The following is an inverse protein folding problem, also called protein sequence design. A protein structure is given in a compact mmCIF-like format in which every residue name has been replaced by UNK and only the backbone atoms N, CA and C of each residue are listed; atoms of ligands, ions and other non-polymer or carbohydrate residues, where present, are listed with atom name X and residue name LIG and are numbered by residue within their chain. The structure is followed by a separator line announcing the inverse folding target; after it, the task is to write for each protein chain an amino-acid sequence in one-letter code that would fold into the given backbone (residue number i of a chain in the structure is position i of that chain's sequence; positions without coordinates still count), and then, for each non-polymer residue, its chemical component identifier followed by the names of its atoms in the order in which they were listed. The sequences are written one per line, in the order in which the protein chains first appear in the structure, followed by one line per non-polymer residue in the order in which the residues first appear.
data_IF_188303427600
#
_entry.id   IF_188303427600
#
_cell.length_a   1.000
_cell.length_b   1.000
_cell.length_c   1.000
_cell.angle_alpha   90.00
_cell.angle_beta   90.00
_cell.angle_gamma   90.00
#
_symmetry.space_group_name_H-M   'P 1'
#
loop_
_entity.id
_entity.type
_entity.pdbx_description
1 polymer ?
#
# COMPACT_ATOMS: atom_id res chain seq x y z
N UNK A 1 6.59 30.78 -4.58
CA UNK A 1 6.13 29.99 -3.54
C UNK A 1 7.24 28.72 -3.79
N UNK A 2 7.69 28.56 -2.49
CA UNK A 2 8.41 26.89 -2.45
C UNK A 2 8.16 25.75 -2.89
N UNK A 3 8.49 24.66 -3.55
CA UNK A 3 8.11 23.57 -3.97
C UNK A 3 7.50 22.85 -2.85
N UNK A 4 6.09 22.23 -2.81
CA UNK A 4 5.97 21.75 -1.57
C UNK A 4 6.62 20.05 -1.64
N UNK A 5 7.19 19.55 -2.67
CA UNK A 5 7.94 18.18 -3.01
C UNK A 5 9.00 18.56 -3.61
N UNK A 6 9.83 18.58 -3.01
CA UNK A 6 11.70 18.27 -3.36
C UNK A 6 12.72 17.41 -2.80
N UNK A 7 13.01 16.42 -3.51
CA UNK A 7 13.95 15.15 -2.89
C UNK A 7 15.06 15.44 -4.18
N UNK A 8 16.38 15.35 -3.08
CA UNK A 8 17.28 14.98 -4.12
C UNK A 8 17.49 13.76 -4.78
N UNK A 9 18.42 13.51 -5.64
CA UNK A 9 18.49 12.47 -6.45
C UNK A 9 18.82 10.99 -5.11
N UNK A 10 17.87 10.01 -5.01
CA UNK A 10 18.54 9.34 -3.81
C UNK A 10 18.72 8.43 -4.32
N UNK A 11 18.98 7.72 -5.63
CA UNK A 11 19.84 6.45 -6.17
C UNK A 11 21.19 7.10 -6.12
N UNK A 12 21.69 8.28 -6.62
CA UNK A 12 22.75 8.74 -6.67
C UNK A 12 23.06 9.33 -4.94
N UNK A 13 23.01 9.75 -4.07
CA UNK A 13 22.77 9.67 -3.25
C UNK A 13 23.88 8.68 -2.56
N UNK A 14 22.95 7.53 -2.58
CA UNK A 14 23.65 6.04 -1.82
C UNK A 14 24.17 5.30 -2.57
N UNK A 15 24.49 5.26 -3.88
CA UNK A 15 24.69 4.46 -4.71
C UNK A 15 26.33 4.85 -5.44
N UNK A 16 26.53 6.36 -5.35
CA UNK A 16 27.36 7.25 -6.05
C UNK A 16 28.79 6.69 -5.47
N UNK A 17 29.02 6.82 -4.42
CA UNK A 17 30.48 5.92 -4.05
C UNK A 17 30.58 4.86 -3.48
N UNK A 18 30.66 3.83 -2.89
CA UNK A 18 30.47 2.53 -2.05
C UNK A 18 31.26 2.81 -1.06
N UNK A 19 32.93 3.76 -1.23
CA UNK A 19 34.13 4.09 0.33
C UNK A 19 33.14 5.18 1.11
N UNK A 20 32.10 6.03 0.67
CA UNK A 20 31.92 6.80 2.14
C UNK A 20 30.22 6.78 1.66
N UNK A 21 29.59 5.88 2.68
CA UNK A 21 28.57 5.54 2.77
C UNK A 21 27.58 6.69 3.25
N UNK A 22 26.73 6.95 2.37
CA UNK A 22 25.99 8.88 2.14
C UNK A 22 24.59 8.25 3.09
N UNK A 23 24.24 9.31 3.69
CA UNK A 23 22.98 8.97 4.54
C UNK A 23 21.95 10.07 3.99
N UNK A 24 20.52 9.11 3.05
CA UNK A 24 19.52 10.25 2.60
C UNK A 24 18.12 9.92 3.87
N UNK A 25 18.27 11.56 3.73
CA UNK A 25 16.93 11.75 4.34
C UNK A 25 15.66 12.47 4.56
N UNK A 26 14.59 11.77 4.45
CA UNK A 26 13.03 12.43 4.13
C UNK A 26 12.81 13.06 5.29
N UNK A 27 12.88 14.50 4.96
CA UNK A 27 12.41 15.81 6.36
C UNK A 27 11.13 16.38 6.13
N UNK A 28 10.34 16.74 6.94
CA UNK A 28 9.17 17.33 7.15
C UNK A 28 9.56 18.88 7.87
N UNK A 29 9.41 19.84 6.85
CA UNK A 29 9.42 21.35 6.95
C UNK A 29 8.45 22.00 6.99
N UNK A 30 7.92 22.64 8.14
CA UNK A 30 7.02 23.50 7.97
C UNK A 30 7.27 25.05 8.58
N UNK A 31 6.84 25.83 7.41
CA UNK A 31 6.91 27.05 7.21
C UNK A 31 6.90 28.12 8.37
N UNK A 32 7.34 29.10 8.83
CA UNK A 32 7.45 29.68 9.52
C UNK A 32 6.03 30.79 9.58
N UNK A 33 4.94 31.39 10.25
CA UNK A 33 4.18 32.05 9.60
C UNK A 33 4.91 33.67 9.92
N UNK A 34 5.11 34.26 8.83
CA UNK A 34 5.70 35.89 8.55
C UNK A 34 4.44 36.79 7.86
N UNK A 35 3.86 37.45 8.55
CA UNK A 35 2.89 38.84 7.64
C UNK A 35 3.82 39.84 6.99
N UNK A 36 5.09 39.89 7.11
CA UNK A 36 5.81 40.70 6.34
C UNK A 36 6.12 40.52 4.92
N UNK A 37 6.05 38.97 5.17
CA UNK A 37 6.49 38.05 3.70
C UNK A 37 5.10 38.06 2.93
N UNK A 38 5.96 38.97 2.01
CA UNK A 38 4.71 38.62 0.59
C UNK A 38 4.24 37.23 -0.20
N UNK A 39 5.63 36.21 0.26
CA UNK A 39 5.32 35.20 -0.32
C UNK A 39 4.49 33.75 0.94
N UNK A 40 4.71 34.51 2.18
CA UNK A 40 3.93 34.02 3.17
C UNK A 40 2.28 34.28 3.19
N UNK A 41 2.41 35.31 2.43
CA UNK A 41 0.88 36.14 2.70
C UNK A 41 0.02 34.84 1.24
N UNK A 42 1.19 34.79 0.34
CA UNK A 42 0.39 33.78 -0.98
C UNK A 42 0.37 32.40 -0.83
N UNK A 43 1.35 31.77 0.15
CA UNK A 43 1.12 30.86 0.60
C UNK A 43 -0.15 30.75 1.43
N UNK A 44 -0.69 31.34 2.38
CA UNK A 44 -1.56 31.37 3.25
C UNK A 44 -2.44 31.40 2.54
N UNK A 45 -3.18 32.15 1.18
CA UNK A 45 -4.18 32.38 0.46
C UNK A 45 -4.19 31.02 -0.65
N UNK A 46 -3.09 30.39 -1.05
CA UNK A 46 -3.44 29.39 -1.70
C UNK A 46 -3.55 28.08 -0.89
N UNK A 47 -3.41 28.20 0.27
CA UNK A 47 -3.30 26.99 1.22
C UNK A 47 -4.78 26.95 2.16
N UNK A 48 -5.93 28.04 1.56
CA UNK A 48 -6.61 28.68 2.45
C UNK A 48 -7.89 27.40 1.88
N UNK A 49 -7.64 27.34 0.54
CA UNK A 49 -8.51 26.36 0.05
C UNK A 49 -8.43 24.73 0.24
N UNK A 50 -8.28 24.16 0.94
CA UNK A 50 -7.57 22.68 1.76
C UNK A 50 -8.11 21.55 1.05
N UNK A 51 -9.59 22.17 0.15
CA UNK A 51 -9.92 21.22 -0.40
C UNK A 51 -9.46 20.74 -1.83
N UNK A 52 -9.66 21.52 -2.78
CA UNK A 52 -8.33 21.61 -3.95
C UNK A 52 -7.04 21.20 -4.20
N UNK A 53 -6.08 22.80 -3.10
CA UNK A 53 -5.18 22.77 -2.87
C UNK A 53 -4.70 22.10 -1.27
N UNK A 54 -3.22 21.61 -1.91
CA UNK A 54 -2.68 21.19 -0.85
C UNK A 54 -1.59 22.52 -0.23
N UNK A 55 -1.34 21.89 1.03
CA UNK A 55 -1.10 23.27 2.44
C UNK A 55 0.29 24.03 2.06
N UNK A 56 0.75 24.54 1.32
CA UNK A 56 2.06 25.21 0.81
C UNK A 56 3.00 25.73 1.89
N UNK A 57 2.67 25.80 3.13
CA UNK A 57 3.05 26.07 4.34
C UNK A 57 4.09 24.41 4.74
N UNK A 58 3.22 23.06 4.06
CA UNK A 58 4.30 22.04 4.42
C UNK A 58 4.80 21.83 3.44
N UNK A 59 6.33 21.63 3.07
CA UNK A 59 7.15 21.06 2.67
C UNK A 59 7.75 19.74 2.85
N UNK A 60 8.27 18.66 1.78
CA UNK A 60 8.45 18.02 1.93
C UNK A 60 9.99 17.80 1.19
N UNK A 61 11.25 17.15 1.85
CA UNK A 61 12.33 17.66 1.72
C UNK A 61 13.08 15.76 1.68
N UNK A 62 13.59 15.79 0.24
CA UNK A 62 14.40 14.74 0.64
C UNK A 62 15.57 14.99 0.40
N UNK A 63 16.72 14.75 1.28
CA UNK A 63 18.47 15.27 1.41
C UNK A 63 19.00 14.26 1.25
N UNK A 64 20.35 14.28 0.89
CA UNK A 64 21.32 13.94 0.75
C UNK A 64 22.43 14.35 1.47
N UNK A 65 22.92 13.82 2.90
CA UNK A 65 23.95 14.16 3.75
C UNK A 65 24.73 14.87 3.12
N UNK A 66 25.18 14.44 2.22
CA UNK A 66 26.81 14.99 1.92
C UNK A 66 26.43 15.87 0.92
N UNK A 67 25.57 16.23 0.32
CA UNK A 67 25.08 17.44 -0.56
C UNK A 67 25.05 18.85 0.26
N UNK A 68 23.68 18.27 1.51
CA UNK A 68 24.20 19.14 2.16
C UNK A 68 25.04 19.96 2.50
N UNK A 69 25.88 18.90 3.22
CA UNK A 69 27.05 19.54 3.95
C UNK A 69 28.00 20.39 2.73
N UNK A 70 28.05 20.09 1.74
CA UNK A 70 28.60 20.49 0.38
C UNK A 70 27.66 22.18 0.46
N UNK A 71 26.29 22.11 0.22
CA UNK A 71 25.69 22.93 -0.15
C UNK A 71 26.36 24.20 1.72
N UNK A 72 26.27 23.80 2.76
CA UNK A 72 26.38 24.74 3.53
C UNK A 72 28.14 25.20 3.78
N UNK A 73 28.57 24.38 3.50
CA UNK A 73 30.29 25.10 3.08
C UNK A 73 29.70 26.03 2.05
N UNK A 74 29.59 26.13 0.77
CA UNK A 74 29.59 27.20 -0.30
C UNK A 74 29.01 28.16 0.29
N UNK A 75 27.78 28.17 1.16
CA UNK A 75 27.00 28.89 1.58
C UNK A 75 27.62 30.14 2.48
N UNK A 76 28.90 29.45 3.38
CA UNK A 76 29.99 30.45 4.24
C UNK A 76 29.72 31.30 4.87
N UNK A 77 28.09 32.52 4.96
CA UNK A 77 28.26 33.48 4.99
C UNK A 77 26.76 33.72 6.24
N UNK A 78 25.83 32.46 6.55
CA UNK A 78 24.71 32.67 7.23
C UNK A 78 25.31 32.06 8.42
N UNK A 79 24.74 32.96 9.56
CA UNK A 79 25.06 31.97 11.22
C UNK A 79 24.28 30.87 11.57
N UNK A 80 24.76 29.95 12.24
CA UNK A 80 23.46 28.68 13.10
C UNK A 80 22.56 29.53 13.25
N UNK A 81 22.80 30.73 14.40
CA UNK A 81 21.30 31.53 15.29
C UNK A 81 20.49 31.49 14.03
N UNK A 82 21.08 32.17 12.53
CA UNK A 82 19.79 32.30 11.33
C UNK A 82 18.96 31.36 10.89
N UNK A 83 19.73 30.29 10.81
CA UNK A 83 18.88 28.81 10.28
C UNK A 83 18.71 28.15 11.29
N UNK A 84 18.62 28.01 12.36
CA UNK A 84 17.94 27.71 13.54
C UNK A 84 16.71 28.12 14.06
N UNK A 85 15.65 27.50 14.09
CA UNK A 85 14.20 28.22 14.23
C UNK A 85 13.79 27.38 15.72
N UNK A 86 12.75 28.30 16.47
CA UNK A 86 12.34 27.08 17.46
C UNK A 86 11.06 26.54 16.88
N UNK A 87 11.37 25.12 17.74
CA UNK A 87 10.67 24.36 17.48
C UNK A 87 8.41 25.28 17.46
N UNK A 88 7.55 25.00 16.88
CA UNK A 88 6.13 25.92 16.54
C UNK A 88 5.32 24.65 17.38
N UNK A 89 4.52 24.64 18.45
CA UNK A 89 3.22 23.75 18.94
C UNK A 89 2.53 23.58 17.66
N UNK A 90 2.09 22.68 17.05
CA UNK A 90 1.15 22.98 16.34
C UNK A 90 -0.20 22.07 16.73
N UNK A 91 -1.11 22.13 16.36
CA UNK A 91 -2.44 21.74 16.90
C UNK A 91 -2.72 19.96 16.06
N UNK A 92 -2.09 20.24 15.02
CA UNK A 92 -1.97 18.77 14.03
C UNK A 92 -0.84 18.23 14.07
N UNK A 93 -0.65 17.05 13.90
CA UNK A 93 0.63 16.00 13.70
C UNK A 93 0.46 15.90 12.05
N UNK A 94 1.78 16.33 11.33
CA UNK A 94 2.43 16.86 10.50
C UNK A 94 3.71 15.30 10.20
N UNK A 95 3.70 14.50 11.25
CA UNK A 95 5.10 13.24 11.04
C UNK A 95 4.11 11.88 11.47
N UNK A 96 4.67 10.40 10.88
CA UNK A 96 4.05 9.31 11.46
C UNK A 96 4.27 9.29 12.92
N UNK A 97 3.61 8.42 13.26
CA UNK A 97 3.84 8.13 14.22
C UNK A 97 5.31 7.42 15.03
N UNK A 98 5.44 7.59 15.98
CA UNK A 98 7.09 6.96 16.01
C UNK A 98 6.74 5.40 16.19
N UNK A 99 7.52 5.14 15.80
CA UNK A 99 7.98 4.03 15.60
C UNK A 99 7.83 3.39 14.24
N UNK A 100 6.95 4.04 13.54
CA UNK A 100 6.51 4.13 11.77
C UNK A 100 7.71 2.99 11.24
N UNK A 101 8.94 4.24 11.18
CA UNK A 101 10.01 3.81 10.74
C UNK A 101 11.08 3.29 11.25
N UNK A 102 12.04 2.60 10.91
CA UNK A 102 13.20 2.16 11.98
C UNK A 102 14.23 3.32 12.29
N UNK A 103 14.93 3.01 13.33
CA UNK A 103 16.04 4.06 13.69
C UNK A 103 15.82 5.51 13.70
N UNK A 104 14.43 6.08 13.59
CA UNK A 104 14.22 6.96 13.47
C UNK A 104 15.18 8.16 14.82
N UNK A 105 14.90 7.53 16.14
CA UNK A 105 15.10 8.63 17.11
C UNK A 105 16.90 8.56 16.97
N UNK A 106 17.88 7.78 16.19
CA UNK A 106 19.02 7.88 16.39
C UNK A 106 19.58 8.84 15.21
N UNK A 107 18.78 8.58 13.81
CA UNK A 107 19.00 10.16 13.23
C UNK A 107 18.51 10.75 13.79
N UNK A 108 17.97 11.00 14.40
CA UNK A 108 16.95 12.57 14.67
C UNK A 108 18.08 13.42 15.85
N UNK A 109 18.97 12.43 16.44
CA UNK A 109 19.50 12.93 17.25
C UNK A 109 21.12 13.46 16.79
N UNK A 110 21.05 12.65 15.48
CA UNK A 110 22.56 12.81 14.78
C UNK A 110 22.22 13.88 14.15
N UNK A 111 21.14 13.89 13.26
CA UNK A 111 21.06 14.93 11.78
C UNK A 111 19.92 15.72 12.09
N UNK A 112 19.23 16.23 12.62
CA UNK A 112 17.96 17.25 13.01
C UNK A 112 18.82 18.45 12.90
N UNK A 113 19.39 18.89 13.52
CA UNK A 113 20.37 20.54 13.31
C UNK A 113 20.92 20.99 11.89
N UNK A 114 21.44 19.77 11.14
CA UNK A 114 22.13 19.58 9.78
C UNK A 114 20.90 19.70 9.17
N UNK A 115 19.80 19.37 8.97
CA UNK A 115 18.98 19.07 8.00
C UNK A 115 18.05 20.25 8.32
N UNK A 116 17.44 20.87 9.56
CA UNK A 116 16.86 22.37 9.52
C UNK A 116 18.21 23.45 8.72
N UNK A 117 19.83 23.11 9.04
CA UNK A 117 20.19 24.04 7.99
C UNK A 117 20.05 23.79 7.08
N UNK A 118 20.39 23.21 6.57
CA UNK A 118 20.52 22.77 5.09
C UNK A 118 18.92 23.60 4.77
N UNK A 119 17.55 22.96 4.78
CA UNK A 119 16.73 23.30 4.08
C UNK A 119 16.50 25.36 4.31
N UNK A 120 16.55 25.23 5.63
CA UNK A 120 16.87 26.64 5.63
C UNK A 120 17.87 28.12 5.02
N UNK A 121 18.61 27.40 4.55
CA UNK A 121 19.90 27.98 3.75
C UNK A 121 18.93 28.12 1.93
N UNK A 122 18.44 27.37 1.96
CA UNK A 122 17.69 27.67 0.49
C UNK A 122 16.77 28.10 0.58
N UNK A 123 15.96 28.13 1.78
CA UNK A 123 14.19 28.66 1.77
C UNK A 123 15.02 30.21 2.17
N UNK A 124 16.18 30.71 2.69
CA UNK A 124 16.37 32.18 3.05
C UNK A 124 16.53 32.76 1.70
N UNK A 125 17.40 31.66 1.45
CA UNK A 125 18.36 32.52 0.27
C UNK A 125 17.23 32.94 -1.16
N UNK A 126 16.11 31.91 -1.11
CA UNK A 126 15.41 32.03 -2.79
C UNK A 126 13.92 32.61 -2.12
N UNK A 127 13.56 32.53 -1.09
CA UNK A 127 11.93 33.01 -0.50
C UNK A 127 12.26 34.07 0.52
N UNK A 128 13.53 34.22 1.45
CA UNK A 128 13.61 34.93 2.83
C UNK A 128 12.29 33.94 3.65
N UNK A 129 12.36 32.77 3.76
CA UNK A 129 11.35 32.54 4.54
C UNK A 129 12.17 31.37 5.67
N UNK A 130 11.96 31.00 6.87
CA UNK A 130 12.11 29.78 7.63
C UNK A 130 11.42 28.91 8.19
N UNK A 131 11.96 27.99 8.30
CA UNK A 131 11.01 26.37 8.47
C UNK A 131 11.77 25.74 9.95
N UNK A 132 10.41 25.61 10.20
CA UNK A 132 11.40 24.62 11.18
C UNK A 132 11.54 23.13 10.54
N UNK A 133 11.52 22.23 11.40
CA UNK A 133 12.02 20.69 10.29
C UNK A 133 12.25 19.19 11.29
N UNK A 134 11.55 18.32 10.53
CA UNK A 134 12.14 17.30 11.74
C UNK A 134 11.92 16.30 10.39
N UNK A 135 12.74 15.24 10.95
CA UNK A 135 13.09 13.84 10.35
C UNK A 135 12.18 13.14 10.08
N UNK A 136 11.32 12.44 9.52
CA UNK A 136 10.21 11.63 9.12
C UNK A 136 11.10 10.19 9.14
N UNK A 137 12.24 9.82 8.31
CA UNK A 137 13.11 8.40 8.25
C UNK A 137 14.31 8.76 7.33
N UNK A 138 15.37 8.32 7.29
CA UNK A 138 16.71 7.79 6.51
C UNK A 138 16.83 6.81 6.09
N UNK A 139 17.98 6.23 5.30
CA UNK A 139 18.30 5.55 4.93
C UNK A 139 19.70 5.51 4.28
N UNK A 140 20.40 4.20 4.47
CA UNK A 140 21.64 4.11 4.46
C UNK A 140 22.28 3.11 3.27
N UNK A 141 22.93 3.31 2.38
CA UNK A 141 23.30 1.75 1.44
C UNK A 141 23.63 0.70 2.67
N UNK A 142 24.36 1.03 4.06
CA UNK A 142 24.85 0.01 4.53
C UNK A 142 23.86 -0.79 5.43
N UNK A 143 22.85 -0.27 5.32
CA UNK A 143 21.72 -1.08 6.46
C UNK A 143 20.32 -1.82 5.64
N UNK A 144 20.69 -3.18 5.74
CA UNK A 144 19.21 -4.06 5.11
C UNK A 144 18.29 -4.61 6.38
N UNK A 145 16.88 -4.73 6.45
CA UNK A 145 16.30 -5.38 7.09
C UNK A 145 17.05 -6.81 7.36
N UNK A 146 17.36 -7.47 8.44
CA UNK A 146 18.21 -8.60 8.73
C UNK A 146 16.43 -10.04 8.28
N UNK A 147 17.05 -10.78 8.15
CA UNK A 147 15.81 -11.85 7.70
C UNK A 147 15.68 -12.24 9.39
N UNK A 148 14.26 -12.19 9.53
CA UNK A 148 13.44 -12.39 10.33
C UNK A 148 12.49 -13.75 10.25
N UNK A 149 12.28 -14.58 11.36
CA UNK A 149 11.52 -15.65 11.20
C UNK A 149 10.01 -15.18 10.47
N UNK A 150 9.42 -14.34 10.41
CA UNK A 150 8.37 -13.84 9.63
C UNK A 150 8.94 -14.32 8.22
N UNK A 151 9.82 -13.77 7.34
CA UNK A 151 10.27 -13.66 6.30
C UNK A 151 10.63 -15.22 5.83
N UNK A 152 11.18 -16.10 6.64
CA UNK A 152 11.90 -17.22 6.48
C UNK A 152 10.39 -18.22 6.36
N UNK A 153 9.00 -18.02 7.67
CA UNK A 153 7.91 -18.93 7.19
C UNK A 153 7.45 -18.52 6.12
N UNK A 154 6.95 -16.95 5.77
CA UNK A 154 6.80 -17.51 3.95
C UNK A 154 7.62 -17.89 2.93
N UNK A 155 8.60 -17.94 3.13
CA UNK A 155 9.35 -18.63 1.98
C UNK A 155 9.18 -20.23 2.13
N UNK A 156 8.70 -20.68 3.35
CA UNK A 156 8.27 -22.20 4.09
C UNK A 156 7.07 -22.81 3.13
N UNK A 157 6.08 -21.55 3.52
CA UNK A 157 4.64 -21.47 2.78
C UNK A 157 4.62 -21.18 1.56
N UNK A 158 5.41 -20.83 0.52
CA UNK A 158 5.41 -20.77 -0.52
C UNK A 158 6.10 -22.06 -1.27
N UNK A 159 7.07 -22.00 -0.94
CA UNK A 159 7.55 -23.37 -1.33
C UNK A 159 7.13 -24.93 -1.03
N UNK A 160 5.97 -24.81 -0.09
CA UNK A 160 5.29 -26.00 0.72
C UNK A 160 4.00 -25.63 -0.39
N UNK A 161 3.20 -24.70 -1.17
CA UNK A 161 1.99 -24.25 -1.69
C UNK A 161 2.49 -24.72 -3.30
N UNK A 162 4.21 -24.31 -3.50
CA UNK A 162 4.48 -24.79 -5.30
C UNK A 162 4.69 -26.50 -4.89
N UNK A 163 5.34 -26.94 -3.79
CA UNK A 163 5.49 -28.37 -3.73
C UNK A 163 4.41 -29.47 -3.80
N UNK A 164 3.18 -28.57 -3.05
CA UNK A 164 1.52 -29.15 -2.89
C UNK A 164 1.34 -29.57 -4.86
N UNK A 165 1.38 -28.12 -5.29
CA UNK A 165 0.96 -27.63 -7.13
C UNK A 165 1.66 -28.62 -7.50
N UNK A 166 2.96 -29.16 -7.49
CA UNK A 166 3.43 -30.10 -8.34
C UNK A 166 3.98 -31.29 -7.96
N UNK A 167 3.44 -31.42 -7.12
CA UNK A 167 2.95 -32.84 -6.52
C UNK A 167 1.51 -33.32 -6.89
N UNK A 168 0.79 -33.13 -6.71
CA UNK A 168 -0.68 -32.66 -7.44
C UNK A 168 -0.44 -33.13 -8.79
N UNK A 169 -0.32 -31.85 -9.51
CA UNK A 169 -0.35 -31.68 -11.28
C UNK A 169 0.58 -32.89 -11.17
N UNK A 170 1.72 -33.51 -10.90
CA UNK A 170 2.15 -35.09 -11.25
C UNK A 170 1.83 -35.92 -10.94
N UNK A 171 0.74 -36.13 -9.82
CA UNK A 171 0.21 -37.41 -9.94
C UNK A 171 -1.08 -37.18 -10.70
N UNK A 172 -1.69 -36.13 -10.97
CA UNK A 172 -2.80 -36.35 -12.08
C UNK A 172 -2.38 -36.46 -13.20
N UNK A 173 -1.00 -36.20 -13.68
CA UNK A 173 -0.37 -37.09 -15.23
C UNK A 173 -0.24 -38.27 -14.65
N UNK A 174 0.44 -38.77 -13.92
CA UNK A 174 1.00 -40.33 -13.62
C UNK A 174 -0.57 -41.26 -13.79
N UNK A 175 -1.60 -40.67 -13.14
CA UNK A 175 -3.20 -41.36 -13.41
C UNK A 175 -3.34 -41.40 -14.68
N UNK A 176 -2.97 -40.46 -15.64
CA UNK A 176 -3.51 -40.31 -17.01
C UNK A 176 -3.27 -42.28 -17.42
N UNK A 177 -4.32 -42.34 -18.04
CA UNK A 177 -4.45 -43.88 -18.72
C UNK A 177 -4.84 -43.95 -19.79
N UNK A 178 -4.94 -42.91 -20.27
CA UNK A 178 -5.44 -42.69 -21.91
C UNK A 178 -4.56 -41.66 -22.86
N UNK A 179 -4.60 -41.78 -24.04
CA UNK A 179 -3.81 -40.65 -24.94
C UNK A 179 -4.87 -39.81 -25.42
N UNK A 180 -5.38 -38.79 -24.22
CA UNK A 180 -6.30 -37.76 -24.88
C UNK A 180 -6.11 -36.59 -23.20
N UNK A 181 -6.93 -35.41 -24.05
CA UNK A 181 -6.82 -34.49 -22.55
C UNK A 181 -8.28 -34.32 -21.86
N UNK A 182 -9.20 -35.65 -22.03
CA UNK A 182 -10.50 -35.96 -21.50
C UNK A 182 -10.63 -36.48 -20.25
N UNK A 183 -9.24 -36.93 -19.82
CA UNK A 183 -8.94 -37.23 -18.57
C UNK A 183 -8.98 -36.04 -17.62
N UNK A 184 -8.58 -34.97 -17.42
CA UNK A 184 -8.80 -33.60 -16.89
C UNK A 184 -9.94 -32.56 -17.40
N UNK A 185 -10.61 -33.35 -17.78
CA UNK A 185 -12.34 -32.91 -17.69
C UNK A 185 -13.19 -33.41 -16.78
N UNK A 186 -13.25 -34.62 -16.20
CA UNK A 186 -14.12 -35.54 -15.96
C UNK A 186 -13.13 -35.87 -14.60
N UNK A 187 -14.16 -35.92 -13.24
CA UNK A 187 -13.96 -36.41 -11.77
C UNK A 187 -12.97 -37.42 -12.18
N UNK A 188 -12.32 -38.08 -11.20
CA UNK A 188 -11.43 -39.10 -10.87
C UNK A 188 -12.20 -40.19 -10.19
N UNK A 189 -12.39 -41.48 -9.79
CA UNK A 189 -13.47 -42.62 -9.19
C UNK A 189 -13.54 -42.25 -7.55
N UNK A 190 -12.28 -41.99 -7.07
CA UNK A 190 -12.15 -41.86 -5.70
C UNK A 190 -12.13 -40.85 -5.16
N UNK A 191 -12.68 -40.48 -4.29
CA UNK A 191 -12.71 -39.44 -3.27
C UNK A 191 -11.68 -39.44 -2.50
N UNK A 192 -10.47 -40.35 -2.34
CA UNK A 192 -9.13 -39.98 -2.30
C UNK A 192 -8.26 -39.31 -3.50
N UNK A 193 -8.35 -40.27 -4.29
CA UNK A 193 -7.73 -39.72 -5.67
C UNK A 193 -8.19 -37.62 -6.11
N UNK A 194 -9.49 -37.48 -5.31
CA UNK A 194 -9.89 -36.06 -5.84
C UNK A 194 -9.26 -35.48 -5.10
N UNK A 195 -9.33 -35.69 -4.04
CA UNK A 195 -8.30 -34.73 -3.15
C UNK A 195 -6.82 -34.75 -3.38
N UNK A 196 -6.08 -35.63 -3.75
CA UNK A 196 -4.68 -35.76 -4.36
C UNK A 196 -4.74 -35.07 -5.61
N UNK A 197 -5.61 -34.86 -6.53
CA UNK A 197 -5.54 -33.77 -7.60
C UNK A 197 -6.40 -32.32 -7.67
N UNK A 198 -6.25 -31.86 -6.23
CA UNK A 198 -7.61 -31.03 -6.24
C UNK A 198 -6.36 -29.54 -6.66
N UNK A 199 -5.21 -29.36 -6.49
CA UNK A 199 -3.70 -28.58 -6.82
C UNK A 199 -3.64 -28.88 -8.23
N UNK A 200 -3.67 -29.91 -8.72
CA UNK A 200 -3.39 -29.86 -10.29
C UNK A 200 -3.86 -28.69 -11.10
N UNK A 201 -2.84 -28.18 -11.95
CA UNK A 201 -2.86 -27.03 -12.31
C UNK A 201 -3.56 -27.38 -14.00
N UNK A 202 -3.63 -28.57 -14.45
CA UNK A 202 -4.13 -28.53 -15.94
C UNK A 202 -5.69 -28.99 -15.85
N UNK A 203 -5.90 -29.54 -14.71
CA UNK A 203 -7.31 -29.88 -14.05
C UNK A 203 -8.11 -28.28 -13.57
N UNK A 204 -7.59 -27.74 -12.85
CA UNK A 204 -8.00 -26.20 -12.66
C UNK A 204 -7.96 -25.40 -13.88
N UNK A 205 -7.52 -25.31 -14.32
CA UNK A 205 -7.47 -24.80 -15.72
C UNK A 205 -8.18 -25.28 -16.69
N UNK A 206 -8.81 -26.20 -16.85
CA UNK A 206 -10.11 -26.97 -17.55
C UNK A 206 -11.15 -26.20 -16.82
N UNK A 207 -11.36 -26.50 -15.34
CA UNK A 207 -12.57 -26.07 -14.69
C UNK A 207 -12.90 -24.72 -14.73
N UNK A 208 -11.40 -23.60 -14.68
CA UNK A 208 -11.54 -22.27 -15.17
C UNK A 208 -12.50 -22.17 -16.30
N UNK A 209 -11.92 -22.53 -17.56
CA UNK A 209 -12.36 -22.40 -18.62
C UNK A 209 -13.61 -23.12 -19.14
N UNK A 210 -14.22 -24.37 -18.03
CA UNK A 210 -15.17 -25.00 -18.41
C UNK A 210 -16.41 -23.64 -18.10
N UNK A 211 -17.25 -23.60 -19.40
CA UNK A 211 -18.67 -22.78 -19.66
C UNK A 211 -19.86 -24.08 -18.34
N UNK A 212 -20.59 -23.15 -17.27
CA UNK A 212 -21.33 -23.81 -16.71
C UNK A 212 -22.73 -24.34 -17.40
N UNK A 213 -23.45 -25.16 -17.44
CA UNK A 213 -24.49 -25.26 -18.73
C UNK A 213 -25.67 -25.41 -17.61
N UNK A 214 -25.79 -24.28 -16.62
CA UNK A 214 -27.29 -24.43 -15.67
C UNK A 214 -28.16 -23.13 -16.42
N UNK A 215 -29.31 -23.44 -16.04
CA UNK A 215 -30.28 -22.02 -16.59
C UNK A 215 -30.47 -21.09 -15.50
N UNK A 216 -29.90 -21.09 -14.42
CA UNK A 216 -29.50 -20.09 -13.23
C UNK A 216 -28.15 -18.99 -13.73
N UNK A 217 -27.33 -19.82 -14.06
CA UNK A 217 -26.09 -19.33 -14.34
C UNK A 217 -26.15 -18.64 -16.41
N UNK A 218 -26.99 -19.02 -16.77
CA UNK A 218 -27.22 -18.32 -17.73
C UNK A 218 -27.97 -17.01 -18.01
N UNK A 219 -29.27 -16.87 -17.05
CA UNK A 219 -29.80 -15.78 -16.54
C UNK A 219 -28.76 -14.61 -15.96
N UNK A 220 -28.03 -15.18 -14.62
CA UNK A 220 -26.91 -14.35 -14.52
C UNK A 220 -25.87 -13.95 -15.63
N UNK A 221 -26.01 -14.63 -16.28
CA UNK A 221 -24.63 -14.00 -17.42
C UNK A 221 -24.23 -11.96 -17.67
N UNK A 222 -25.01 -11.90 -17.61
CA UNK A 222 -25.11 -10.08 -17.42
C UNK A 222 -24.09 -9.30 -15.89
N UNK A 223 -24.37 -10.05 -15.03
CA UNK A 223 -24.00 -10.03 -13.58
C UNK A 223 -22.18 -10.29 -13.81
N UNK A 224 -22.27 -11.17 -14.13
CA UNK A 224 -20.78 -11.75 -14.71
C UNK A 224 -19.74 -10.60 -15.36
N UNK A 225 -20.56 -9.77 -16.38
CA UNK A 225 -20.08 -9.03 -17.61
C UNK A 225 -19.76 -7.66 -16.77
N UNK A 226 -20.84 -6.94 -15.85
CA UNK A 226 -20.97 -6.23 -14.69
C UNK A 226 -19.79 -6.35 -14.11
N UNK A 227 -19.30 -6.97 -13.25
CA UNK A 227 -18.97 -8.01 -12.17
C UNK A 227 -17.37 -7.30 -13.01
N UNK A 228 -16.71 -8.16 -13.55
CA UNK A 228 -15.64 -7.79 -14.82
C UNK A 228 -15.37 -5.92 -14.99
N UNK A 229 -16.22 -5.33 -15.38
CA UNK A 229 -16.23 -4.17 -15.66
C UNK A 229 -15.96 -3.37 -13.92
N UNK A 230 -16.35 -3.54 -13.27
CA UNK A 230 -16.23 -3.13 -12.17
C UNK A 230 -14.98 -3.43 -11.40
N UNK A 231 -14.37 -4.45 -11.36
CA UNK A 231 -12.85 -5.16 -11.22
C UNK A 231 -12.02 -4.49 -12.05
N UNK A 232 -11.80 -4.43 -13.34
CA UNK A 232 -10.94 -3.45 -14.29
C UNK A 232 -10.67 -2.07 -13.59
N UNK A 233 -12.33 -1.39 -13.41
CA UNK A 233 -12.01 -0.35 -12.63
C UNK A 233 -11.54 0.04 -11.70
N UNK A 234 -11.53 -0.69 -10.49
CA UNK A 234 -10.70 -0.66 -9.57
C UNK A 234 -9.62 -1.29 -9.34
N UNK A 235 -8.89 -1.86 -10.92
CA UNK A 235 -7.71 -2.11 -10.75
C UNK A 235 -6.98 -1.07 -11.15
N UNK A 236 -7.97 0.09 -12.44
CA UNK A 236 -7.27 0.44 -12.97
C UNK A 236 -7.05 2.19 -11.83
N UNK A 237 -8.22 2.20 -10.90
CA UNK A 237 -7.61 3.30 -9.56
C UNK A 237 -6.87 3.38 -8.53
N UNK A 238 -6.89 1.50 -8.91
CA UNK A 238 -5.32 1.67 -7.55
C UNK A 238 -3.88 1.77 -8.54
N UNK A 239 -3.85 1.35 -9.70
CA UNK A 239 -2.73 2.00 -10.51
C UNK A 239 -2.67 3.25 -10.90
N UNK A 240 -3.45 3.86 -11.18
CA UNK A 240 -3.64 5.36 -10.94
C UNK A 240 -2.97 6.06 -10.04
N UNK A 241 -3.62 5.07 -8.56
CA UNK A 241 -3.27 5.75 -7.38
C UNK A 241 -1.89 5.64 -7.05
N UNK A 242 -1.69 4.48 -7.35
CA UNK A 242 0.29 4.30 -7.24
C UNK A 242 0.99 5.03 -8.02
N UNK A 243 0.37 5.37 -9.14
CA UNK A 243 1.40 6.19 -10.23
C UNK A 243 0.82 7.93 -9.92
N UNK A 244 1.77 8.67 -8.14
CA UNK A 244 1.42 9.96 -8.23
C UNK A 244 2.29 10.62 -8.72
N UNK A 245 1.79 11.99 -9.16
CA UNK A 245 2.37 13.37 -9.82
C UNK A 245 3.62 13.29 -9.04
N UNK A 246 4.98 13.87 -9.32
CA UNK A 246 6.20 13.90 -8.53
C UNK A 246 5.71 15.41 -7.63
N UNK A 247 4.45 16.13 -8.66
CA UNK A 247 4.88 17.57 -8.17
C UNK A 247 3.22 18.08 -7.59
N UNK A 248 2.99 18.99 -6.27
CA UNK A 248 1.97 19.68 -5.90
C UNK A 248 1.10 20.03 -7.06
N UNK A 249 1.55 21.12 -8.16
CA UNK A 249 0.67 21.75 -9.24
C UNK A 249 -0.12 20.39 -10.13
N UNK A 250 0.52 19.67 -10.47
CA UNK A 250 0.15 18.15 -11.08
C UNK A 250 -1.29 17.65 -10.21
N UNK A 251 -0.99 17.71 -8.47
CA UNK A 251 -1.87 16.87 -8.03
C UNK A 251 -2.95 17.71 -8.17
N UNK A 252 -2.54 19.26 -7.66
CA UNK A 252 -3.77 19.94 -7.80
C UNK A 252 -4.90 20.32 -8.63
N UNK A 253 -4.15 20.58 -10.01
CA UNK A 253 -5.06 20.84 -11.71
C UNK A 253 -5.54 19.24 -11.54
N UNK A 254 -5.04 18.24 -10.86
CA UNK A 254 -6.00 16.77 -11.42
C UNK A 254 -7.18 16.67 -10.37
N UNK A 255 -6.98 17.59 -9.37
CA UNK A 255 -8.07 17.06 -8.63
C UNK A 255 -9.44 18.46 -9.40
N UNK A 256 -9.21 18.70 -10.17
CA UNK A 256 -9.99 19.73 -11.02
C UNK A 256 -11.17 18.92 -12.25
N UNK A 257 -10.34 17.64 -12.26
CA UNK A 257 -10.89 16.68 -13.62
C UNK A 257 -11.35 15.79 -13.19
N UNK A 258 -12.35 15.80 -14.17
CA UNK A 258 -14.09 14.94 -13.33
C UNK A 258 -13.22 13.74 -13.54
N UNK A 259 -12.58 13.15 -14.65
CA UNK A 259 -12.20 11.48 -14.40
C UNK A 259 -11.48 11.35 -13.20
N UNK A 260 -10.63 12.17 -12.61
CA UNK A 260 -9.92 12.35 -11.31
C UNK A 260 -10.86 12.22 -10.10
N UNK A 261 -11.56 12.77 -10.31
CA UNK A 261 -12.87 12.91 -9.72
C UNK A 261 -13.57 11.85 -9.12
N UNK A 262 -14.17 10.94 -10.58
CA UNK A 262 -14.74 9.99 -10.76
C UNK A 262 -13.80 8.67 -10.23
N UNK A 263 -12.55 8.71 -10.29
CA UNK A 263 -11.38 7.59 -9.71
C UNK A 263 -11.15 7.52 -8.09
N UNK A 264 -11.22 9.40 -7.62
CA UNK A 264 -10.69 9.61 -6.52
C UNK A 264 -12.43 9.22 -5.25
N UNK A 265 -13.24 9.23 -5.88
CA UNK A 265 -15.06 8.56 -5.34
C UNK A 265 -15.34 6.87 -5.54
N UNK A 266 -13.85 6.41 -6.04
CA UNK A 266 -13.68 4.81 -5.81
C UNK A 266 -14.66 4.22 -4.94
N UNK A 267 -14.91 4.61 -3.50
CA UNK A 267 -16.05 3.64 -3.06
C UNK A 267 -17.37 3.96 -3.65
N UNK A 268 -17.73 4.28 -4.69
CA UNK A 268 -19.08 4.14 -5.16
C UNK A 268 -18.81 3.12 -6.48
N UNK A 269 -17.63 2.87 -6.57
CA UNK A 269 -17.32 1.42 -7.67
C UNK A 269 -17.45 0.18 -6.91
N UNK A 270 -16.74 0.74 -5.74
CA UNK A 270 -16.83 -0.74 -4.43
C UNK A 270 -18.38 -1.29 -3.99
N UNK A 271 -19.02 0.05 -3.62
CA UNK A 271 -20.26 0.06 -2.94
C UNK A 271 -20.88 -0.79 -4.10
N UNK A 272 -21.05 -0.75 -5.45
CA UNK A 272 -21.36 -1.29 -6.22
C UNK A 272 -21.17 -3.13 -6.45
N UNK A 273 -20.08 -3.68 -6.16
CA UNK A 273 -19.27 -4.73 -6.07
C UNK A 273 -20.33 -5.51 -4.75
N UNK A 274 -20.40 -4.84 -3.55
CA UNK A 274 -20.93 -5.21 -2.76
C UNK A 274 -22.10 -5.94 -2.76
N UNK A 275 -23.12 -4.75 -3.28
CA UNK A 275 -24.73 -4.83 -3.94
C UNK A 275 -24.69 -5.83 -4.94
N UNK A 276 -23.58 -6.55 -5.64
CA UNK A 276 -24.08 -7.32 -6.66
C UNK A 276 -23.76 -8.55 -5.76
N UNK A 277 -22.43 -8.82 -4.80
CA UNK A 277 -21.83 -9.78 -3.95
C UNK A 277 -23.42 -10.22 -3.07
N UNK A 278 -24.07 -9.04 -2.53
CA UNK A 278 -25.32 -8.92 -1.80
C UNK A 278 -25.97 -9.76 -2.76
N UNK A 279 -26.43 -9.29 -3.71
CA UNK A 279 -27.31 -10.11 -4.47
C UNK A 279 -27.22 -11.26 -4.95
N UNK A 280 -26.28 -12.04 -5.37
CA UNK A 280 -26.18 -13.14 -5.37
C UNK A 280 -26.06 -14.52 -3.91
N UNK A 281 -25.66 -13.63 -2.75
CA UNK A 281 -25.85 -14.14 -2.04
C UNK A 281 -27.21 -15.07 -1.51
N UNK A 282 -28.21 -13.53 -1.66
CA UNK A 282 -29.11 -13.91 -1.14
C UNK A 282 -30.16 -14.89 -2.52
N UNK A 283 -29.95 -14.45 -3.83
CA UNK A 283 -30.33 -16.02 -4.79
C UNK A 283 -29.77 -17.34 -4.01
N UNK A 284 -28.37 -17.49 -3.69
CA UNK A 284 -27.78 -18.71 -3.26
C UNK A 284 -28.82 -19.07 -2.15
N UNK A 285 -29.35 -18.76 -1.14
CA UNK A 285 -29.66 -18.72 -0.06
C UNK A 285 -31.42 -19.09 -0.34
N UNK A 286 -32.14 -18.38 -1.23
CA UNK A 286 -33.57 -18.64 -1.70
C UNK A 286 -33.65 -20.07 -2.62
N UNK A 287 -32.42 -20.41 -3.22
CA UNK A 287 -32.36 -21.25 -4.11
C UNK A 287 -31.68 -22.91 -2.98
N UNK A 288 -31.07 -22.27 -2.35
CA UNK A 288 -30.88 -23.61 -1.31
C UNK A 288 -32.34 -24.12 -0.37
N UNK A 289 -33.00 -22.81 -0.09
CA UNK A 289 -33.91 -23.26 0.70
C UNK A 289 -35.43 -23.93 -0.24
N UNK A 290 -35.38 -23.54 -1.26
CA UNK A 290 -36.31 -24.08 -2.17
C UNK A 290 -36.15 -25.57 -2.33
N UNK A 291 -34.53 -26.36 -2.60
CA UNK A 291 -34.07 -27.36 -2.64
C UNK A 291 -34.00 -28.19 -1.37
N UNK A 292 -33.55 -27.70 0.09
CA UNK A 292 -33.69 -28.33 1.16
C UNK A 292 -35.12 -28.60 2.09
N UNK A 293 -35.93 -27.41 1.18
CA UNK A 293 -37.54 -27.22 1.74
C UNK A 293 -37.04 -27.22 3.18
N UNK A 294 -36.13 -26.35 3.75
CA UNK A 294 -35.82 -25.89 5.32
C UNK A 294 -35.73 -24.64 4.86
N UNK A 295 -36.52 -23.81 6.23
CA UNK A 295 -36.09 -22.83 6.64
C UNK A 295 -34.61 -22.20 6.77
N UNK A 296 -33.83 -21.13 6.62
CA UNK A 296 -32.53 -21.10 6.86
C UNK A 296 -32.61 -20.67 8.25
N UNK A 297 -32.03 -21.42 9.32
CA UNK A 297 -31.59 -21.30 10.46
C UNK A 297 -30.27 -20.41 10.69
N UNK A 298 -30.23 -20.07 11.99
CA UNK A 298 -28.99 -19.24 11.98
C UNK A 298 -28.18 -19.99 12.09
N UNK A 299 -28.49 -21.31 12.75
CA UNK A 299 -26.90 -22.71 12.70
C UNK A 299 -26.69 -22.84 10.75
N UNK A 300 -27.57 -22.07 9.96
CA UNK A 300 -27.04 -22.26 8.68
C UNK A 300 -26.06 -21.51 8.04
N UNK A 301 -26.43 -20.16 8.23
CA UNK A 301 -26.09 -18.50 8.49
C UNK A 301 -24.11 -18.76 8.83
N UNK A 302 -24.04 -19.25 10.19
CA UNK A 302 -23.27 -19.72 10.92
C UNK A 302 -22.38 -20.67 9.91
N UNK A 303 -23.27 -21.30 9.73
CA UNK A 303 -21.70 -22.68 9.00
C UNK A 303 -21.56 -21.67 7.58
N UNK A 304 -22.53 -21.19 6.47
CA UNK A 304 -21.88 -20.23 5.72
C UNK A 304 -21.28 -19.06 5.66
N UNK A 305 -20.86 -18.60 6.78
CA UNK A 305 -20.18 -17.61 7.30
C UNK A 305 -18.69 -18.31 7.51
N UNK A 306 -19.01 -19.00 8.28
CA UNK A 306 -17.33 -20.10 8.27
C UNK A 306 -16.87 -20.63 7.04
N UNK A 307 -17.70 -21.11 6.76
CA UNK A 307 -17.33 -21.28 5.17
C UNK A 307 -16.33 -20.29 4.38
N UNK A 308 -17.47 -19.43 4.13
CA UNK A 308 -16.78 -18.02 3.48
C UNK A 308 -15.59 -17.57 3.95
N UNK A 309 -15.31 -17.90 5.41
CA UNK A 309 -13.85 -17.07 6.27
C UNK A 309 -12.65 -18.09 6.20
N UNK A 310 -13.41 -19.45 6.02
CA UNK A 310 -11.98 -20.46 5.81
C UNK A 310 -11.77 -20.59 4.63
N UNK A 311 -12.83 -19.93 3.64
CA UNK A 311 -12.47 -19.95 1.79
C UNK A 311 -11.13 -18.26 1.81
N UNK A 312 -11.55 -17.23 2.20
CA UNK A 312 -11.27 -16.18 1.94
C UNK A 312 -10.06 -16.32 2.49
N UNK A 313 -10.05 -16.48 3.95
CA UNK A 313 -9.01 -15.86 5.05
C UNK A 313 -7.87 -16.39 4.67
N UNK A 314 -7.30 -17.89 3.89
CA UNK A 314 -5.97 -17.91 3.61
C UNK A 314 -5.15 -17.64 2.79
N UNK A 315 -6.45 -16.85 1.39
CA UNK A 315 -5.54 -16.52 0.60
C UNK A 315 -5.08 -14.54 1.03
N UNK A 316 -6.40 -14.10 2.02
CA UNK A 316 -6.11 -12.88 2.44
C UNK A 316 -4.86 -12.66 3.25
N UNK A 317 -4.35 -13.90 4.18
CA UNK A 317 -3.58 -14.39 5.19
C UNK A 317 -2.31 -14.16 4.42
N UNK A 318 -2.24 -14.81 3.60
CA UNK A 318 -1.03 -15.18 2.32
C UNK A 318 -0.58 -13.83 2.18
N UNK A 319 -1.34 -13.06 1.25
CA UNK A 319 -0.96 -11.75 0.72
C UNK A 319 -0.23 -10.68 1.80
N UNK A 320 -1.04 -10.78 3.28
CA UNK A 320 -0.43 -9.97 4.19
C UNK A 320 0.13 -10.15 5.01
N UNK A 321 0.94 -11.52 4.98
CA UNK A 321 2.28 -12.18 4.87
C UNK A 321 3.38 -11.47 4.43
N UNK A 322 2.99 -11.70 3.16
CA UNK A 322 3.73 -11.02 1.63
C UNK A 322 4.03 -9.87 2.10
N UNK A 323 3.27 -9.01 2.55
CA UNK A 323 3.52 -7.54 2.44
C UNK A 323 4.28 -7.12 3.81
N UNK A 324 3.62 -7.77 5.21
CA UNK A 324 4.52 -7.58 6.17
C UNK A 324 6.28 -8.12 6.05
N UNK A 325 6.62 -9.19 5.09
CA UNK A 325 7.92 -9.60 5.12
C UNK A 325 8.74 -9.23 3.98
N UNK A 326 8.19 -9.68 2.21
CA UNK A 326 9.01 -9.73 1.82
C UNK A 326 8.66 -8.45 0.28
N UNK A 327 7.45 -7.89 0.95
CA UNK A 327 7.30 -6.50 0.22
C UNK A 327 8.46 -5.29 0.14
N UNK A 328 8.62 -5.21 1.27
CA UNK A 328 10.28 -4.01 1.67
C UNK A 328 11.22 -4.61 0.75
N UNK A 329 11.42 -5.61 -0.14
CA UNK A 329 12.76 -5.71 -0.41
C UNK A 329 12.35 -5.49 -2.12
N UNK A 330 11.55 -5.56 -2.52
CA UNK A 330 10.94 -6.04 -4.07
C UNK A 330 11.26 -4.18 -4.94
N UNK A 331 11.30 -3.13 -4.01
CA UNK A 331 11.98 -2.61 -4.27
C UNK A 331 12.60 -1.07 -3.52
N UNK A 332 12.91 -0.23 -3.98
CA UNK A 332 13.77 0.72 -3.31
C UNK A 332 13.39 2.39 -3.77
N UNK A 333 14.07 3.13 -2.85
CA UNK A 333 12.96 4.57 -3.35
C UNK A 333 12.54 5.69 -1.73
N UNK A 334 12.49 6.55 -2.06
CA UNK A 334 12.03 7.64 -0.71
C UNK A 334 10.70 7.05 -0.42
N UNK A 335 9.56 7.07 -1.54
CA UNK A 335 8.06 6.82 -1.85
C UNK A 335 8.03 5.62 -1.22
N UNK A 336 8.62 4.30 -2.20
CA UNK A 336 8.54 3.29 -1.51
C UNK A 336 8.90 2.84 -0.23
N UNK A 337 9.73 3.14 0.39
CA UNK A 337 9.58 3.28 2.23
C UNK A 337 8.63 3.64 2.88
N UNK A 338 8.44 5.06 2.19
CA UNK A 338 7.19 5.64 2.93
C UNK A 338 5.56 4.97 3.13
N UNK A 339 5.62 4.36 2.20
CA UNK A 339 4.59 3.52 1.63
C UNK A 339 4.69 1.82 2.14
N UNK A 340 5.68 1.45 2.27
CA UNK A 340 6.01 0.17 2.02
C UNK A 340 6.28 -0.51 3.55
N UNK A 341 7.31 0.42 4.31
CA UNK A 341 7.92 0.32 5.23
C UNK A 341 6.54 0.60 6.64
N UNK A 342 5.67 1.56 6.31
CA UNK A 342 4.79 1.79 7.22
C UNK A 342 3.57 0.83 7.18
N UNK A 343 3.71 0.42 6.00
CA UNK A 343 2.76 -0.72 5.99
C UNK A 343 2.91 -1.83 6.64
N UNK A 344 4.52 -2.51 6.52
CA UNK A 344 4.74 -3.24 6.80
C UNK A 344 4.96 -2.91 8.44
N UNK A 345 5.26 -1.88 9.31
CA UNK A 345 5.38 -1.82 10.64
C UNK A 345 4.02 -1.93 11.45
N UNK A 346 2.69 -0.93 10.75
CA UNK A 346 1.79 -0.88 11.36
C UNK A 346 0.74 -2.53 10.92
N UNK A 347 1.38 -2.99 9.60
CA UNK A 347 0.45 -4.70 9.29
C UNK A 347 1.49 -5.70 10.26
N UNK A 348 2.27 -5.76 11.27
CA UNK A 348 2.96 -6.62 12.12
C UNK A 348 2.56 -6.25 13.17
N UNK A 349 2.36 -5.12 13.60
CA UNK A 349 1.30 -4.64 15.00
C UNK A 349 -0.23 -4.94 15.00
N UNK A 350 -0.71 -4.96 13.60
CA UNK A 350 -2.20 -4.95 13.72
C UNK A 350 -2.65 -6.07 13.03
N UNK A 351 -2.07 -7.13 12.81
CA UNK A 351 -1.62 -8.24 11.93
C UNK A 351 -3.72 -9.48 12.06
N UNK A 352 -3.77 -9.44 13.47
CA UNK A 352 -4.77 -9.75 14.13
C UNK A 352 -5.72 -9.22 14.00
N UNK A 353 -6.77 -7.72 13.84
CA UNK A 353 -7.19 -6.89 13.77
C UNK A 353 -7.77 -7.40 12.30
N UNK A 354 -6.94 -6.96 11.40
CA UNK A 354 -7.10 -7.73 10.00
C UNK A 354 -7.68 -8.89 9.90
N UNK A 355 -7.19 -9.71 10.62
CA UNK A 355 -7.65 -11.55 10.50
C UNK A 355 -9.04 -11.48 11.13
N UNK A 356 -9.55 -11.08 11.93
CA UNK A 356 -10.89 -10.75 12.19
C UNK A 356 -11.67 -9.91 11.70
N UNK A 357 -11.36 -9.47 10.62
CA UNK A 357 -11.94 -8.30 9.89
C UNK A 357 -12.99 -6.98 10.24
N UNK A 358 -11.99 -6.58 11.54
CA UNK A 358 -12.73 -5.65 12.85
C UNK A 358 -11.60 -4.25 12.56
N UNK A 359 -10.61 -3.89 11.93
CA UNK A 359 -9.70 -3.27 12.14
C UNK A 359 -10.68 -1.92 11.49
N UNK A 360 -11.78 -2.03 11.14
CA UNK A 360 -12.54 -0.79 11.00
C UNK A 360 -13.16 0.30 12.47
N UNK A 361 -13.10 -0.73 12.89
CA UNK A 361 -13.52 -0.28 14.08
C UNK A 361 -12.98 -0.44 15.57
N UNK A 362 -11.36 -1.10 15.66
CA UNK A 362 -10.83 -0.80 16.88
C UNK A 362 -9.58 0.31 16.53
N UNK A 363 -9.13 0.10 15.38
CA UNK A 363 -7.78 1.26 14.79
C UNK A 363 -7.98 1.74 13.44
N UNK A 364 -8.86 2.82 13.31
CA UNK A 364 -9.64 3.26 12.15
C UNK A 364 -8.74 4.58 11.90
N UNK A 365 -8.03 5.28 13.05
CA UNK A 365 -7.02 6.07 12.41
C UNK A 365 -5.71 5.38 11.95
N UNK A 366 -5.17 4.46 12.20
CA UNK A 366 -4.08 3.58 11.76
C UNK A 366 -4.47 3.27 10.43
N UNK A 367 -3.56 3.04 9.41
CA UNK A 367 -3.14 2.49 8.08
C UNK A 367 -2.71 1.09 8.56
N UNK A 368 -3.76 0.20 7.71
CA UNK A 368 -4.36 -1.09 7.73
C UNK A 368 -3.47 -1.80 6.48
N UNK A 369 -3.07 -3.67 7.62
CA UNK A 369 -2.49 -4.35 5.99
C UNK A 369 -3.19 -4.04 5.04
N UNK A 370 -2.52 -3.68 3.80
CA UNK A 370 -3.24 -3.32 2.30
C UNK A 370 -3.94 -1.89 2.40
N UNK A 371 -3.77 -1.29 2.83
CA UNK A 371 -4.31 0.08 2.99
C UNK A 371 -4.03 1.02 2.29
#
# INVERSE_FOLDING_TARGET
MPRVFMYDDYDICLNDNPTIGSVYCVVKAVVHPDNQSDIWQLIERASANWKQNLNHAHLDRGLCLRDCEQRLRASGGYNDTQLLVPKLETDFRYTFLPGAFRDTDEYRRNYSELMEKCVNVELLRDYGLKAQTEIEYCDSASQSYPIDWLEITFILITLGVIGIVLASSWYDYSCKTTHGLNHYKTDLPSKKQMILVSFSIIRNWYRITSRTDDQLSHDLRFIHTIRMLVFLGVTLGHVVFYAQPRTALTIEERFDDLVTMIVINGTQIVTTFFTISSLMLVLFFVQKAEETKRQVGIFEIFIISLARYVRLTPVYAFVMLFEATWMIRMGDGPLWRKGVETGRTYCRENWWTNMLYINNYLKADQPVCEG
#
